data_IF_005305617802
#
_entry.id   IF_005305617802
#
_cell.length_a   1.000
_cell.length_b   1.000
_cell.length_c   1.000
_cell.angle_alpha   90.00
_cell.angle_beta   90.00
_cell.angle_gamma   90.00
#
_symmetry.space_group_name_H-M   'P 1'
#
loop_
_entity.id
_entity.type
_entity.pdbx_description
1 polymer ?
#
# COMPACT_ATOMS: atom_id res chain seq x y z
N UNK A 1 60.00 -40.55 -23.43
CA UNK A 1 60.02 -39.17 -23.72
C UNK A 1 58.83 -38.11 -23.34
N UNK A 2 59.08 -37.41 -21.87
CA UNK A 2 58.61 -36.59 -21.05
C UNK A 2 57.20 -35.47 -22.47
N UNK A 3 56.62 -34.91 -21.65
CA UNK A 3 56.09 -33.57 -21.99
C UNK A 3 54.53 -33.39 -21.74
N UNK A 4 54.03 -33.57 -20.20
CA UNK A 4 53.72 -31.93 -20.07
C UNK A 4 52.71 -31.02 -20.58
N UNK A 5 51.44 -30.50 -19.35
CA UNK A 5 51.18 -29.30 -19.46
C UNK A 5 49.77 -29.50 -20.23
N UNK A 6 48.25 -28.65 -20.02
CA UNK A 6 48.13 -28.11 -18.74
C UNK A 6 46.63 -28.73 -19.04
N UNK A 7 46.21 -28.01 -17.56
CA UNK A 7 44.35 -27.69 -17.44
C UNK A 7 44.25 -27.03 -17.66
N UNK A 8 43.06 -26.70 -18.54
CA UNK A 8 42.17 -25.97 -18.47
C UNK A 8 40.44 -25.72 -18.32
N UNK A 9 40.17 -25.72 -17.44
CA UNK A 9 38.72 -25.79 -16.77
C UNK A 9 38.13 -24.70 -17.28
N UNK A 10 37.42 -24.99 -18.13
CA UNK A 10 36.14 -24.32 -18.74
C UNK A 10 34.62 -24.49 -17.96
N UNK A 11 34.84 -24.16 -16.20
CA UNK A 11 33.59 -24.12 -15.73
C UNK A 11 32.65 -22.41 -16.65
N UNK A 12 32.03 -22.94 -17.39
CA UNK A 12 31.13 -21.76 -18.13
C UNK A 12 29.78 -22.18 -17.12
N UNK A 13 29.89 -20.98 -16.53
CA UNK A 13 28.92 -20.97 -15.48
C UNK A 13 27.64 -20.70 -15.73
N UNK A 14 26.74 -21.38 -14.82
CA UNK A 14 25.53 -21.58 -15.06
C UNK A 14 24.59 -20.41 -14.69
N UNK A 15 24.83 -18.96 -15.37
CA UNK A 15 24.32 -17.95 -14.88
C UNK A 15 22.51 -18.07 -15.16
N UNK A 16 22.29 -18.86 -14.25
CA UNK A 16 20.55 -19.08 -13.64
C UNK A 16 20.54 -17.48 -13.42
N UNK A 17 19.95 -16.48 -14.38
CA UNK A 17 19.74 -15.63 -13.87
C UNK A 17 18.40 -16.02 -13.07
N UNK A 18 18.54 -16.07 -11.83
CA UNK A 18 17.26 -15.43 -11.20
C UNK A 18 17.03 -14.12 -11.55
N UNK A 19 16.51 -13.73 -12.50
CA UNK A 19 15.45 -12.78 -12.26
C UNK A 19 14.18 -12.77 -11.11
N UNK A 20 15.46 -12.34 -9.77
CA UNK A 20 14.49 -12.33 -8.44
C UNK A 20 13.34 -11.75 -9.01
N UNK A 21 12.23 -12.59 -9.55
CA UNK A 21 10.94 -11.96 -9.10
C UNK A 21 10.76 -11.04 -7.91
N UNK A 22 10.77 -9.75 -7.71
CA UNK A 22 10.65 -8.97 -6.77
C UNK A 22 9.29 -8.41 -7.04
N UNK A 23 8.53 -9.92 -7.14
CA UNK A 23 6.57 -9.65 -6.94
C UNK A 23 6.92 -9.78 -5.66
N UNK A 24 7.32 -8.92 -4.56
CA UNK A 24 6.99 -8.68 -3.05
C UNK A 24 5.41 -8.81 -3.08
N UNK A 25 4.58 -10.13 -2.22
CA UNK A 25 3.56 -10.39 -2.23
C UNK A 25 2.69 -9.20 -1.25
N UNK A 26 2.21 -7.98 -2.27
CA UNK A 26 1.62 -7.52 -1.37
C UNK A 26 -0.28 -7.91 -1.07
N UNK A 27 -0.32 -9.35 -1.86
CA UNK A 27 -1.53 -10.16 -1.45
C UNK A 27 -1.56 -10.62 0.46
N UNK A 28 -0.67 -10.08 0.80
CA UNK A 28 -0.71 -10.94 2.34
C UNK A 28 -0.70 -9.57 3.66
N UNK A 29 -0.52 -8.35 2.98
CA UNK A 29 -0.61 -7.23 3.55
C UNK A 29 -1.89 -6.86 4.23
N UNK A 30 -2.23 -7.37 5.89
CA UNK A 30 -3.23 -6.69 6.54
C UNK A 30 -2.80 -5.30 6.94
N UNK A 31 -3.94 -4.85 7.36
CA UNK A 31 -3.70 -3.05 7.70
C UNK A 31 -4.04 -3.30 9.21
N UNK A 32 -3.80 -2.42 10.39
CA UNK A 32 -4.22 -2.23 11.12
C UNK A 32 -4.51 -0.29 11.34
N UNK A 33 -5.86 -0.50 11.68
CA UNK A 33 -6.58 0.93 11.51
C UNK A 33 -6.65 1.17 13.34
N UNK A 34 -5.93 2.29 13.95
CA UNK A 34 -5.63 2.67 15.28
C UNK A 34 -6.42 3.84 15.27
N UNK A 35 -8.15 3.83 16.03
CA UNK A 35 -9.31 4.85 15.49
C UNK A 35 -8.75 5.62 16.65
N UNK A 36 -7.83 5.41 18.07
CA UNK A 36 -7.75 6.16 18.96
C UNK A 36 -6.76 7.37 18.40
N UNK A 37 -5.51 7.00 17.36
CA UNK A 37 -4.80 7.89 16.85
C UNK A 37 -5.24 8.79 15.72
N UNK A 38 -6.20 7.84 14.75
CA UNK A 38 -6.36 8.52 13.71
C UNK A 38 -5.25 7.51 12.24
N UNK A 39 -4.93 6.78 12.96
CA UNK A 39 -3.87 6.21 12.01
C UNK A 39 -4.54 4.62 11.69
N UNK A 40 -3.92 4.41 10.02
CA UNK A 40 -3.58 2.90 9.65
C UNK A 40 -2.21 2.74 9.16
N UNK A 41 -1.68 1.45 9.30
CA UNK A 41 -0.76 0.70 8.94
C UNK A 41 -0.83 -0.64 8.80
N UNK A 42 0.77 -0.58 7.89
CA UNK A 42 0.48 -1.79 7.29
C UNK A 42 0.59 -2.94 8.68
N UNK A 43 0.31 -4.24 8.90
CA UNK A 43 0.73 -5.15 10.10
C UNK A 43 2.28 -5.57 9.54
N UNK A 44 2.69 -5.92 10.78
CA UNK A 44 4.14 -6.31 11.16
C UNK A 44 5.22 -5.43 10.04
N UNK A 45 4.89 -4.17 9.70
CA UNK A 45 5.90 -2.80 9.08
C UNK A 45 5.36 -1.73 10.33
N UNK A 46 6.78 -1.07 10.54
CA UNK A 46 6.85 0.22 10.85
C UNK A 46 6.32 1.44 10.05
N UNK A 47 5.43 1.37 9.09
CA UNK A 47 4.69 2.29 8.12
C UNK A 47 3.20 2.73 8.42
N UNK A 48 3.25 3.87 8.90
CA UNK A 48 1.89 4.47 9.34
C UNK A 48 1.44 5.67 8.42
N UNK A 49 0.01 5.53 8.34
CA UNK A 49 -0.42 6.85 7.43
C UNK A 49 -1.68 7.70 8.42
N UNK A 50 -0.91 9.07 8.73
CA UNK A 50 -2.28 9.72 9.89
C UNK A 50 -3.50 9.50 8.43
N UNK A 51 -4.75 8.90 8.75
CA UNK A 51 -6.42 9.52 8.07
C UNK A 51 -6.16 10.52 8.17
N UNK A 52 -5.80 11.80 8.94
CA UNK A 52 -6.43 13.16 8.43
C UNK A 52 -5.39 13.77 7.19
N UNK A 53 -4.15 12.75 6.59
CA UNK A 53 -3.98 13.42 5.18
C UNK A 53 -4.86 13.28 4.38
N UNK A 54 -6.48 13.01 4.37
CA UNK A 54 -7.73 12.83 3.39
C UNK A 54 -8.02 14.60 3.47
N UNK A 55 -7.66 15.11 4.34
CA UNK A 55 -7.82 16.84 4.34
C UNK A 55 -6.44 17.15 3.79
N UNK A 56 -6.08 17.86 2.87
CA UNK A 56 -7.08 18.46 1.82
C UNK A 56 -6.32 17.53 0.79
N UNK A 57 -6.90 16.34 0.29
CA UNK A 57 -6.73 15.61 -0.74
C UNK A 57 -7.45 16.08 -1.85
N UNK A 58 -7.10 15.85 -3.16
CA UNK A 58 -8.37 15.55 -4.09
C UNK A 58 -8.34 14.11 -5.00
N UNK A 59 -7.73 13.07 -3.97
CA UNK A 59 -7.87 11.79 -4.76
C UNK A 59 -8.72 11.00 -4.02
N UNK A 60 -9.88 11.14 -3.08
CA UNK A 60 -10.75 10.61 -3.02
C UNK A 60 -11.46 9.99 -3.81
N UNK A 61 -11.13 10.01 -5.17
CA UNK A 61 -12.40 9.65 -6.32
C UNK A 61 -11.81 8.11 -6.23
N UNK A 62 -10.53 8.34 -6.15
CA UNK A 62 -9.75 6.97 -5.87
C UNK A 62 -10.45 5.74 -4.87
N UNK A 63 -10.58 6.54 -3.44
CA UNK A 63 -11.27 5.43 -2.27
C UNK A 63 -12.50 5.47 -2.83
N UNK A 64 -13.17 6.16 -3.35
CA UNK A 64 -14.60 5.86 -3.85
C UNK A 64 -14.89 4.99 -4.68
N UNK A 65 -13.90 4.52 -5.69
CA UNK A 65 -13.71 3.49 -6.80
C UNK A 65 -13.59 2.49 -5.98
N UNK A 66 -12.72 2.14 -5.11
CA UNK A 66 -12.36 1.07 -3.81
C UNK A 66 -13.71 0.94 -3.65
N UNK A 67 -14.34 1.39 -2.66
CA UNK A 67 -15.14 1.32 -1.98
C UNK A 67 -16.91 1.15 -3.35
N UNK A 68 -16.37 0.95 -4.42
CA UNK A 68 -17.51 1.04 -5.51
C UNK A 68 -19.08 1.90 -5.08
N UNK A 69 -18.30 3.38 -4.90
CA UNK A 69 -19.68 4.34 -4.45
C UNK A 69 -19.67 5.11 -6.19
N UNK A 70 -21.20 5.65 -5.68
CA UNK A 70 -21.22 6.37 -7.24
C UNK A 70 -20.15 7.15 -7.39
N UNK A 71 -20.20 7.88 -8.46
CA UNK A 71 -19.31 9.06 -9.00
C UNK A 71 -19.47 10.76 -8.91
N UNK A 72 -19.07 10.76 -7.75
CA UNK A 72 -19.05 12.19 -7.19
C UNK A 72 -18.07 12.72 -6.28
N UNK A 73 -18.47 14.28 -6.37
CA UNK A 73 -17.01 14.71 -5.46
C UNK A 73 -17.54 13.94 -4.40
N UNK A 74 -16.38 13.64 -3.56
CA UNK A 74 -16.56 13.39 -2.01
C UNK A 74 -15.35 14.39 -1.43
N UNK A 75 -15.68 14.28 -0.41
CA UNK A 75 -14.73 15.33 0.67
C UNK A 75 -15.37 14.81 1.83
N UNK A 76 -13.82 13.81 2.67
CA UNK A 76 -14.03 12.86 3.45
C UNK A 76 -13.30 14.02 5.18
N UNK A 77 -13.67 13.80 6.29
CA UNK A 77 -12.95 14.18 7.30
C UNK A 77 -12.47 12.90 8.15
N UNK A 78 -11.45 12.71 8.48
CA UNK A 78 -10.73 11.48 9.22
C UNK A 78 -11.41 10.48 9.37
N UNK A 79 -12.85 11.09 10.26
CA UNK A 79 -13.76 10.31 11.30
C UNK A 79 -14.37 10.05 10.00
N UNK A 80 -15.07 10.33 9.36
CA UNK A 80 -15.96 10.13 7.86
C UNK A 80 -15.20 8.85 7.38
N UNK A 81 -13.99 9.07 7.02
CA UNK A 81 -13.03 8.34 6.53
C UNK A 81 -12.73 6.79 7.28
N UNK A 82 -12.68 6.89 8.84
CA UNK A 82 -12.46 5.99 9.59
C UNK A 82 -14.09 4.81 9.14
N UNK A 83 -14.86 5.71 9.51
CA UNK A 83 -16.71 5.07 9.26
C UNK A 83 -16.29 4.49 8.32
N UNK A 84 -16.42 4.72 7.22
CA UNK A 84 -16.32 4.11 5.83
C UNK A 84 -15.09 2.52 5.97
N UNK A 85 -14.19 3.02 6.14
CA UNK A 85 -13.44 1.50 6.76
C UNK A 85 -13.54 0.82 7.86
N UNK A 86 -14.48 1.08 8.68
CA UNK A 86 -15.02 -0.05 9.66
C UNK A 86 -16.11 -0.33 9.48
N UNK A 87 -17.39 0.23 8.49
CA UNK A 87 -18.91 -0.01 7.93
C UNK A 87 -18.97 0.22 6.07
N UNK A 88 -18.29 -0.72 5.78
CA UNK A 88 -17.46 -0.20 4.24
C UNK A 88 -18.94 -0.77 3.67
N UNK A 89 -19.70 0.22 2.50
CA UNK A 89 -20.93 -0.09 1.99
C UNK A 89 -21.16 -1.41 1.33
N UNK A 90 -22.56 -1.77 0.81
CA UNK A 90 -22.40 -3.32 0.53
C UNK A 90 -21.22 -4.36 1.12
N UNK A 91 -20.97 -4.02 2.55
CA UNK A 91 -19.93 -4.99 2.92
C UNK A 91 -18.61 -5.91 2.67
N UNK A 92 -17.93 -5.34 1.78
CA UNK A 92 -16.96 -5.79 0.97
C UNK A 92 -16.22 -6.55 1.66
N UNK A 93 -16.15 -6.48 3.59
CA UNK A 93 -15.30 -6.96 3.95
C UNK A 93 -15.74 -6.74 5.47
N UNK A 94 -15.11 -7.32 6.39
CA UNK A 94 -15.68 -7.40 7.34
C UNK A 94 -14.24 -6.98 8.48
N UNK A 95 -14.28 -6.35 9.22
CA UNK A 95 -12.93 -5.74 9.94
C UNK A 95 -12.86 -6.89 11.17
N UNK A 96 -11.53 -7.15 11.72
CA UNK A 96 -11.28 -8.34 13.26
C UNK A 96 -10.91 -7.36 14.18
N UNK A 97 -11.82 -7.29 14.99
CA UNK A 97 -11.31 -6.68 16.44
C UNK A 97 -10.65 -7.09 17.06
N UNK A 98 -9.11 -6.18 17.38
CA UNK A 98 -8.40 -6.72 18.30
C UNK A 98 -8.16 -6.33 19.76
N UNK A 99 -8.87 -4.95 19.68
CA UNK A 99 -9.24 -3.89 20.74
C UNK A 99 -9.73 -2.64 20.63
N UNK A 100 -10.39 -1.84 22.16
CA UNK A 100 -11.59 -1.18 21.50
C UNK A 100 -11.19 -0.54 20.65
N UNK A 101 -10.20 -0.14 20.33
CA UNK A 101 -9.69 0.93 19.18
C UNK A 101 -8.44 0.82 18.35
N UNK A 102 -8.64 -0.47 18.00
CA UNK A 102 -7.87 -1.02 16.75
C UNK A 102 -8.04 -2.63 16.65
N UNK A 103 -8.13 -2.43 14.62
CA UNK A 103 -9.12 -3.00 13.77
C UNK A 103 -8.06 -3.80 12.90
N UNK A 104 -7.66 -4.80 13.15
CA UNK A 104 -7.52 -5.31 11.75
C UNK A 104 -8.25 -5.42 10.64
N UNK A 105 -7.71 -4.75 9.38
CA UNK A 105 -8.27 -4.82 8.06
C UNK A 105 -7.69 -5.88 7.51
N UNK A 106 -8.73 -6.49 6.00
CA UNK A 106 -8.22 -7.19 5.29
C UNK A 106 -7.32 -6.91 4.15
N UNK A 107 -6.30 -7.97 3.64
CA UNK A 107 -5.95 -7.16 2.38
C UNK A 107 -6.56 -6.97 1.21
N UNK A 108 -7.76 -6.13 1.21
CA UNK A 108 -8.67 -6.04 -0.27
C UNK A 108 -8.71 -4.88 -0.70
N UNK A 109 -9.21 -4.48 -2.01
CA UNK A 109 -9.03 -3.11 -3.29
C UNK A 109 -9.43 -1.91 -2.68
N UNK A 110 -10.13 -1.94 -1.50
CA UNK A 110 -10.81 -0.74 -1.00
C UNK A 110 -10.08 -0.21 -0.05
N UNK A 111 -9.41 -0.85 0.95
CA UNK A 111 -8.49 -0.59 1.96
C UNK A 111 -7.15 -0.28 1.59
N UNK A 112 -6.76 -1.08 0.36
CA UNK A 112 -5.22 -0.69 -0.54
C UNK A 112 -5.64 0.94 -1.01
N UNK A 113 -6.44 1.12 -1.52
CA UNK A 113 -7.09 2.45 -2.22
C UNK A 113 -6.70 3.33 -0.97
N UNK A 114 -7.43 3.20 0.03
CA UNK A 114 -7.12 4.34 0.85
C UNK A 114 -5.71 4.37 1.28
N UNK A 115 -4.87 3.44 1.91
CA UNK A 115 -3.19 3.87 2.38
C UNK A 115 -2.41 4.03 1.35
N UNK A 116 -2.91 3.85 0.12
CA UNK A 116 -2.21 4.41 -1.05
C UNK A 116 -2.45 5.65 -1.40
N UNK A 117 -3.35 6.40 -1.35
CA UNK A 117 -3.71 7.62 -1.28
C UNK A 117 -3.03 8.32 -0.27
N UNK A 118 -3.08 8.02 0.88
CA UNK A 118 -2.58 8.72 2.55
C UNK A 118 -1.36 8.55 1.94
N UNK A 119 -0.55 7.49 1.76
CA UNK A 119 0.62 7.58 1.44
C UNK A 119 1.14 8.68 0.79
N UNK A 120 0.40 8.20 -0.76
CA UNK A 120 0.55 9.34 -2.03
C UNK A 120 0.57 10.90 -1.24
N UNK A 121 -0.34 10.97 -0.68
CA UNK A 121 -0.48 12.82 0.33
C UNK A 121 0.53 13.00 1.21
N UNK A 122 0.97 11.92 2.11
CA UNK A 122 2.30 11.83 2.80
C UNK A 122 3.10 12.48 2.02
N UNK A 123 3.64 11.58 0.77
CA UNK A 123 4.93 12.01 -0.40
C UNK A 123 4.82 13.81 -0.89
N UNK A 124 3.63 13.63 -1.41
CA UNK A 124 3.50 15.48 -1.28
C UNK A 124 3.78 16.49 -0.68
N UNK A 125 2.95 16.02 0.62
CA UNK A 125 3.47 17.19 1.47
C UNK A 125 4.36 17.17 2.29
N UNK A 126 5.43 16.57 2.30
CA UNK A 126 6.29 16.12 3.65
C UNK A 126 7.81 15.28 2.79
N UNK A 127 7.97 14.76 2.33
CA UNK A 127 8.87 14.21 1.21
C UNK A 127 9.36 14.67 0.46
N UNK A 128 8.42 15.29 -0.77
CA UNK A 128 8.68 15.44 -2.02
C UNK A 128 9.39 16.96 -2.38
N UNK A 129 9.51 17.48 -1.30
CA UNK A 129 10.71 18.87 -1.15
C UNK A 129 10.11 19.58 -2.31
N UNK A 130 11.42 20.42 -2.86
CA UNK A 130 10.83 21.36 -4.07
C UNK A 130 10.79 20.73 -5.66
N UNK A 131 11.13 19.20 -5.20
CA UNK A 131 11.33 18.41 -6.83
C UNK A 131 9.91 18.32 -7.56
N UNK A 132 9.81 19.66 -8.97
CA UNK A 132 9.09 19.87 -9.63
C UNK A 132 8.88 18.11 -10.37
N UNK A 133 8.96 17.33 -10.22
CA UNK A 133 8.89 16.02 -11.08
C UNK A 133 7.69 16.05 -11.19
N UNK A 134 7.19 14.97 -12.72
CA UNK A 134 5.93 14.32 -12.88
C UNK A 134 5.52 13.32 -11.79
N UNK A 135 4.47 13.74 -11.12
CA UNK A 135 4.48 12.81 -10.11
C UNK A 135 2.98 12.28 -10.25
N UNK A 136 2.87 10.63 -10.66
CA UNK A 136 1.93 9.43 -11.24
C UNK A 136 1.19 9.77 -9.99
N UNK A 137 -0.20 9.63 -10.15
CA UNK A 137 -1.41 9.96 -9.19
C UNK A 137 -1.43 8.17 -8.73
N UNK A 138 -1.94 7.99 -7.20
CA UNK A 138 -1.67 6.70 -6.49
C UNK A 138 -2.83 5.76 -7.81
N UNK A 139 -2.33 4.72 -7.88
CA UNK A 139 -3.23 3.50 -8.77
C UNK A 139 -3.32 2.37 -7.29
N UNK A 140 -4.42 2.10 -6.95
CA UNK A 140 -3.82 1.41 -5.60
C UNK A 140 -3.53 -0.06 -6.14
N UNK A 141 -3.13 -0.21 -5.60
CA UNK A 141 -2.20 -1.87 -5.74
C UNK A 141 -3.28 -3.01 -5.74
N UNK A 142 -3.08 -3.57 -6.99
CA UNK A 142 -4.42 -4.73 -7.43
C UNK A 142 -3.68 -5.98 -6.79
N UNK A 143 -4.47 -6.97 -6.57
CA UNK A 143 -4.68 -8.47 -6.85
C UNK A 143 -4.09 -9.11 -7.72
#
# INVERSE_FOLDING_TARGET
MSGKILSILFVTGLMVGCAGSYSHSVKREHYLLDTAKGELCIEGRNACQSLSLIVPSFQEHVIAAGYKLPKKAYQWSASELQNLMLQPPGNPYQPEILSANLYRLPPVYAVHSVWDVLAWEHYILYERGDRFDYIERPVPRRF
#
